data_IF_135883451693
#
_entry.id   IF_135883451693
#
_cell.length_a   1.000
_cell.length_b   1.000
_cell.length_c   1.000
_cell.angle_alpha   90.00
_cell.angle_beta   90.00
_cell.angle_gamma   90.00
#
_symmetry.space_group_name_H-M   'P 1'
#
loop_
_entity.id
_entity.type
_entity.pdbx_description
1 polymer ?
#
# COMPACT_ATOMS: atom_id res chain seq x y z
N UNK A 1 -10.73 50.74 -23.30
CA UNK A 1 -10.70 49.39 -22.64
C UNK A 1 -10.74 47.92 -23.56
N UNK A 2 -9.62 47.91 -23.29
CA UNK A 2 -9.09 45.90 -24.05
C UNK A 2 -9.47 44.96 -23.22
N UNK A 3 -10.37 44.21 -23.11
CA UNK A 3 -11.10 43.25 -22.73
C UNK A 3 -10.20 41.97 -22.75
N UNK A 4 -9.05 41.33 -22.66
CA UNK A 4 -8.26 40.37 -22.02
C UNK A 4 -8.96 39.31 -21.91
N UNK A 5 -9.73 38.28 -22.69
CA UNK A 5 -10.65 36.81 -22.79
C UNK A 5 -8.48 36.09 -22.90
N UNK A 6 -8.82 35.48 -21.83
CA UNK A 6 -8.06 34.49 -21.79
C UNK A 6 -8.40 33.20 -21.79
N UNK A 7 -8.27 32.43 -23.00
CA UNK A 7 -9.05 30.83 -23.03
C UNK A 7 -7.76 30.10 -21.90
N UNK A 8 -8.41 29.63 -20.94
CA UNK A 8 -7.90 29.04 -19.98
C UNK A 8 -8.03 27.30 -20.89
N UNK A 9 -6.58 27.32 -21.64
CA UNK A 9 -6.92 26.08 -22.12
C UNK A 9 -5.88 25.00 -21.06
N UNK A 10 -7.19 24.21 -20.51
CA UNK A 10 -7.13 23.17 -19.04
C UNK A 10 -6.28 22.10 -20.18
N UNK A 11 -4.94 22.08 -20.07
CA UNK A 11 -4.35 20.88 -20.18
C UNK A 11 -4.59 19.88 -19.52
N UNK A 12 -5.30 19.05 -19.88
CA UNK A 12 -6.13 17.51 -19.61
C UNK A 12 -4.08 16.78 -19.71
N UNK A 13 -3.45 17.06 -18.80
CA UNK A 13 -2.37 15.99 -18.21
C UNK A 13 -3.33 14.99 -18.13
N UNK A 14 -3.32 13.89 -18.11
CA UNK A 14 -3.46 12.46 -18.22
C UNK A 14 -3.23 12.07 -16.34
N UNK A 15 -3.69 12.90 -14.82
CA UNK A 15 -3.45 12.11 -13.66
C UNK A 15 -3.43 11.09 -13.72
N UNK A 16 -1.89 10.45 -14.13
CA UNK A 16 -1.36 9.24 -13.97
C UNK A 16 -1.33 9.15 -12.29
N UNK A 17 -2.39 8.58 -11.51
CA UNK A 17 -2.22 8.40 -10.06
C UNK A 17 -0.97 8.11 -9.84
N UNK A 18 -0.11 9.33 -9.28
CA UNK A 18 0.86 9.09 -8.48
C UNK A 18 0.95 7.91 -7.31
N UNK A 19 0.84 7.05 -7.53
CA UNK A 19 1.11 5.83 -6.72
C UNK A 19 2.27 6.47 -5.62
N UNK A 20 1.88 6.55 -4.21
CA UNK A 20 2.41 6.91 -2.82
C UNK A 20 3.49 5.92 -3.12
N UNK A 21 4.84 6.52 -3.10
CA UNK A 21 5.88 6.31 -2.67
C UNK A 21 6.23 5.90 -1.05
N UNK A 22 6.67 4.81 -0.48
CA UNK A 22 6.66 4.64 1.14
C UNK A 22 8.10 4.33 1.40
N UNK A 23 9.06 4.54 1.91
CA UNK A 23 10.31 3.96 3.08
C UNK A 23 9.54 3.23 3.66
N UNK A 24 10.02 1.89 4.26
CA UNK A 24 9.46 1.32 4.87
C UNK A 24 10.94 0.09 5.41
N UNK A 25 11.35 0.31 7.19
CA UNK A 25 11.91 0.05 8.06
C UNK A 25 11.29 -0.73 9.52
N UNK A 26 10.57 -1.69 8.42
CA UNK A 26 9.68 -2.44 9.75
C UNK A 26 11.32 -3.76 10.21
N UNK A 27 11.09 -3.95 11.99
CA UNK A 27 12.21 -4.64 12.01
C UNK A 27 11.32 -5.46 13.32
N UNK A 28 10.95 -7.06 13.31
CA UNK A 28 10.01 -7.24 14.64
C UNK A 28 9.26 -7.23 14.82
N UNK A 29 8.36 -6.64 13.54
CA UNK A 29 7.11 -6.27 13.78
C UNK A 29 6.05 -6.90 14.04
N UNK A 30 4.81 -7.00 14.86
CA UNK A 30 3.77 -8.28 14.75
C UNK A 30 3.14 -8.22 13.64
N UNK A 31 3.13 -8.76 12.73
CA UNK A 31 2.50 -9.03 11.52
C UNK A 31 1.03 -8.70 11.50
N UNK A 32 0.38 -9.00 12.47
CA UNK A 32 -0.99 -7.99 12.64
C UNK A 32 -0.68 -6.39 12.47
N UNK A 33 0.31 -6.15 13.10
CA UNK A 33 0.24 -4.33 13.32
C UNK A 33 0.95 -3.93 11.81
N UNK A 34 1.59 -4.23 10.88
CA UNK A 34 2.31 -4.61 9.32
C UNK A 34 1.22 -4.60 8.17
N UNK A 35 -0.28 -5.57 8.78
CA UNK A 35 -1.27 -5.72 7.91
C UNK A 35 -2.49 -4.22 7.88
N UNK A 36 -2.37 -4.26 9.39
CA UNK A 36 -3.12 -2.84 9.30
C UNK A 36 -2.37 -1.64 8.73
N UNK A 37 -1.08 -1.28 8.93
CA UNK A 37 -0.12 -0.29 8.38
C UNK A 37 -0.52 -0.33 7.05
N UNK A 38 -0.27 -1.86 6.02
CA UNK A 38 -0.35 -1.80 4.51
C UNK A 38 -1.76 -1.11 4.55
N UNK A 39 -3.00 -1.69 4.74
CA UNK A 39 -4.63 -1.37 5.03
C UNK A 39 -4.58 0.02 4.57
N UNK A 40 -3.79 0.42 5.57
CA UNK A 40 -4.53 2.07 5.79
C UNK A 40 -4.14 3.02 4.36
N UNK A 41 -2.48 2.52 4.35
CA UNK A 41 -1.80 3.28 3.33
C UNK A 41 -2.56 2.79 1.97
N UNK A 42 -2.02 1.32 1.60
CA UNK A 42 -2.76 1.23 0.08
C UNK A 42 -4.38 0.89 0.24
N UNK A 43 -4.90 1.53 1.17
CA UNK A 43 -6.88 1.50 1.05
C UNK A 43 -7.05 0.39 0.88
N UNK A 44 -6.61 -0.82 0.89
CA UNK A 44 -7.07 -2.15 0.92
C UNK A 44 -7.32 -2.66 2.30
N UNK A 45 -8.56 -3.07 2.26
CA UNK A 45 -9.46 -3.61 3.66
C UNK A 45 -8.94 -5.52 3.75
N UNK A 46 -8.14 -5.56 4.59
CA UNK A 46 -7.71 -6.67 5.07
C UNK A 46 -8.77 -7.40 6.29
N UNK A 47 -9.07 -8.82 5.91
CA UNK A 47 -10.35 -9.69 7.09
C UNK A 47 -8.69 -10.49 7.64
N UNK A 48 -8.88 -10.78 8.87
CA UNK A 48 -7.96 -11.71 9.71
C UNK A 48 -7.76 -11.95 11.23
N UNK A 49 -7.88 -12.86 11.39
CA UNK A 49 -8.01 -13.82 12.88
C UNK A 49 -6.90 -13.35 13.58
N UNK A 50 -6.49 -12.25 14.64
CA UNK A 50 -5.19 -11.57 14.96
C UNK A 50 -4.95 -12.91 16.26
N UNK A 51 -5.50 -13.77 16.52
CA UNK A 51 -5.00 -15.07 17.55
C UNK A 51 -4.91 -15.72 16.37
N UNK A 52 -4.90 -16.00 15.31
CA UNK A 52 -4.05 -17.07 13.86
C UNK A 52 -3.17 -16.81 13.48
N UNK A 53 -2.80 -15.39 13.75
CA UNK A 53 -1.55 -14.43 12.79
C UNK A 53 -0.42 -14.17 14.19
N UNK A 54 -0.10 -14.53 14.62
CA UNK A 54 0.94 -14.08 15.82
C UNK A 54 2.32 -14.53 15.91
N UNK A 55 3.06 -13.60 14.90
CA UNK A 55 4.25 -14.40 14.74
C UNK A 55 5.11 -12.68 14.14
N UNK A 56 6.30 -12.20 14.30
CA UNK A 56 7.27 -10.85 13.75
C UNK A 56 7.66 -11.20 12.66
N UNK A 57 7.63 -10.18 11.68
CA UNK A 57 8.42 -10.14 10.38
C UNK A 57 9.08 -9.17 10.45
N UNK A 58 10.41 -8.88 9.61
CA UNK A 58 11.30 -7.91 8.91
C UNK A 58 10.77 -7.40 7.49
N UNK A 59 10.68 -6.00 7.36
CA UNK A 59 10.07 -5.58 6.13
C UNK A 59 10.75 -4.02 5.98
N UNK A 60 11.64 -4.20 5.01
CA UNK A 60 13.28 -3.39 4.85
C UNK A 60 13.79 -3.26 3.77
N UNK A 61 13.08 -2.46 2.80
CA UNK A 61 13.18 -1.55 1.74
C UNK A 61 14.46 -0.96 1.49
N UNK A 62 15.65 -0.74 1.12
CA UNK A 62 16.53 0.22 0.36
C UNK A 62 16.32 1.08 -0.26
N UNK A 63 15.15 0.79 -1.07
CA UNK A 63 13.98 1.62 -2.51
C UNK A 63 12.77 2.08 -1.53
N UNK A 64 12.09 3.23 -2.07
CA UNK A 64 10.55 3.26 -1.88
C UNK A 64 9.66 2.27 -2.72
N UNK A 65 8.45 1.70 -2.05
CA UNK A 65 7.67 1.00 -2.35
C UNK A 65 6.65 1.80 -2.92
N UNK A 66 5.74 1.24 -4.20
CA UNK A 66 4.12 1.76 -4.30
C UNK A 66 3.70 0.81 -3.42
N UNK A 67 2.27 1.53 -3.62
CA UNK A 67 0.82 0.67 -2.70
C UNK A 67 0.96 -0.89 -2.90
N UNK A 68 1.27 -1.44 -4.46
CA UNK A 68 1.15 -2.12 -4.83
C UNK A 68 2.56 -3.32 -4.64
N UNK A 69 3.37 -2.43 -4.51
CA UNK A 69 4.71 -3.32 -3.74
C UNK A 69 4.63 -3.72 -2.51
N UNK A 70 3.90 -2.78 -1.79
CA UNK A 70 3.63 -2.82 -0.38
C UNK A 70 2.80 -4.25 -0.02
N UNK A 71 2.09 -4.13 -0.59
CA UNK A 71 0.53 -5.36 -0.88
C UNK A 71 1.52 -6.78 -1.38
N UNK A 72 2.21 -6.88 -2.37
CA UNK A 72 3.01 -7.68 -2.76
C UNK A 72 4.08 -8.40 -1.75
N UNK A 73 4.74 -7.73 -0.64
CA UNK A 73 5.71 -7.62 -0.39
C UNK A 73 4.75 -8.24 1.50
N UNK A 74 3.73 -7.67 1.50
CA UNK A 74 2.92 -8.24 2.88
C UNK A 74 2.39 -9.62 2.33
N UNK A 75 1.72 -9.95 1.28
CA UNK A 75 1.07 -11.27 0.95
C UNK A 75 2.35 -12.13 0.87
N UNK A 76 3.68 -11.56 0.50
CA UNK A 76 4.79 -12.65 0.86
C UNK A 76 5.56 -12.70 1.92
N UNK A 77 5.22 -12.30 3.08
CA UNK A 77 5.91 -12.42 4.18
C UNK A 77 4.87 -13.50 4.97
N UNK A 78 3.37 -13.36 4.85
CA UNK A 78 2.64 -13.86 4.70
C UNK A 78 2.26 -15.45 4.59
N UNK A 79 2.72 -15.23 2.92
CA UNK A 79 2.90 -17.01 2.46
C UNK A 79 4.37 -17.70 2.83
N UNK A 80 4.89 -17.06 3.10
CA UNK A 80 6.33 -17.48 3.71
C UNK A 80 6.53 -18.04 5.01
N UNK A 81 5.00 -17.68 6.01
CA UNK A 81 4.72 -18.27 7.31
C UNK A 81 3.48 -18.78 7.32
N UNK A 82 3.62 -19.40 5.94
CA UNK A 82 2.47 -20.42 5.85
C UNK A 82 0.92 -19.95 6.39
N UNK A 83 1.18 -18.75 5.91
CA UNK A 83 -0.43 -18.09 5.57
C UNK A 83 -1.00 -18.33 4.21
N UNK A 84 -2.22 -18.29 4.15
CA UNK A 84 -2.86 -18.28 2.19
C UNK A 84 -3.42 -17.04 2.49
N UNK A 85 -3.89 -15.66 1.23
CA UNK A 85 -4.41 -14.76 1.67
C UNK A 85 -5.46 -15.17 0.39
N UNK A 86 -6.77 -15.29 0.55
CA UNK A 86 -7.74 -15.15 -0.82
C UNK A 86 -8.43 -14.04 -1.02
N UNK A 87 -8.46 -13.54 -2.01
CA UNK A 87 -9.56 -11.96 -2.81
C UNK A 87 -10.57 -12.59 -2.51
N UNK A 88 -11.50 -12.10 -1.59
CA UNK A 88 -13.07 -11.86 -1.56
C UNK A 88 -13.65 -10.83 -1.84
N UNK A 89 -14.38 -10.89 -3.12
CA UNK A 89 -14.48 -9.81 -3.54
C UNK A 89 -16.40 -9.89 -3.11
N UNK A 90 -16.37 -8.36 -2.57
CA UNK A 90 -17.41 -7.91 -2.02
C UNK A 90 -18.80 -7.86 -2.98
#
# INVERSE_FOLDING_TARGET
MLKYFFPIFLLSFPLSSLSDQHFVNFSQVKISELIRYVSKIAKVNFIFDEKKINFEVDLISGKSLSDEELIESLLFLLKQNGCQVQEKNG
#
